data_IF_399261427215
#
_entry.id   IF_399261427215
#
_cell.length_a   1.000
_cell.length_b   1.000
_cell.length_c   1.000
_cell.angle_alpha   90.00
_cell.angle_beta   90.00
_cell.angle_gamma   90.00
#
_symmetry.space_group_name_H-M   'P 1'
#
loop_
_entity.id
_entity.type
_entity.pdbx_description
1 polymer ?
#
# COMPACT_ATOMS: atom_id res chain seq x y z
N UNK A 1 -15.14 3.87 1.43
CA UNK A 1 -16.48 4.81 2.06
C UNK A 1 -16.64 4.80 3.25
N UNK A 2 -16.29 5.64 4.21
CA UNK A 2 -16.81 6.07 5.47
C UNK A 2 -18.04 5.33 6.69
N UNK A 3 -17.86 4.13 7.21
CA UNK A 3 -18.79 4.22 7.87
C UNK A 3 -19.15 4.88 8.74
N UNK A 4 -20.19 4.72 9.11
CA UNK A 4 -21.53 5.92 10.32
C UNK A 4 -21.47 4.62 11.63
N UNK A 5 -20.24 5.66 12.28
CA UNK A 5 -20.20 4.83 13.81
C UNK A 5 -20.23 6.28 14.90
N UNK A 6 -20.26 5.40 15.93
CA UNK A 6 -20.24 6.57 17.77
C UNK A 6 -18.77 7.61 16.94
N UNK A 7 -19.10 9.10 17.60
CA UNK A 7 -18.32 10.07 17.71
C UNK A 7 -17.48 10.38 15.90
N UNK A 8 -18.15 9.78 14.47
CA UNK A 8 -18.02 10.46 13.30
C UNK A 8 -18.36 11.63 12.96
N UNK A 9 -18.63 12.29 13.90
CA UNK A 9 -19.15 13.88 14.03
C UNK A 9 -19.63 14.09 15.36
N UNK A 10 -19.16 15.18 16.04
CA UNK A 10 -19.66 15.43 17.06
C UNK A 10 -21.46 15.14 18.29
N UNK A 11 -22.28 15.10 16.79
CA UNK A 11 -23.56 14.72 16.97
C UNK A 11 -23.94 13.37 17.18
N UNK A 12 -23.52 12.78 15.94
CA UNK A 12 -23.30 10.71 16.05
C UNK A 12 -22.76 10.02 17.40
N UNK A 13 -23.80 10.16 18.33
CA UNK A 13 -23.91 9.75 19.41
C UNK A 13 -24.14 7.54 19.18
N UNK A 14 -24.10 7.02 19.91
CA UNK A 14 -24.19 5.34 19.80
C UNK A 14 -25.46 5.70 19.39
N UNK A 15 -26.51 6.07 20.20
CA UNK A 15 -28.11 5.82 20.11
C UNK A 15 -28.01 6.21 18.37
N UNK A 16 -27.78 7.19 17.83
CA UNK A 16 -28.20 7.77 16.69
C UNK A 16 -27.61 6.92 15.47
N UNK A 17 -26.26 6.73 15.59
CA UNK A 17 -25.85 5.66 15.18
C UNK A 17 -26.35 4.29 14.74
N UNK A 18 -26.74 3.82 15.89
CA UNK A 18 -27.72 2.71 15.93
C UNK A 18 -29.07 3.11 15.23
N UNK A 19 -29.73 3.53 15.70
CA UNK A 19 -31.06 4.35 14.54
C UNK A 19 -30.70 4.05 13.41
N UNK A 20 -29.44 4.83 13.00
CA UNK A 20 -29.40 4.74 11.40
C UNK A 20 -28.86 4.24 11.38
N UNK A 21 -28.05 3.11 11.56
CA UNK A 21 -27.61 1.28 10.93
C UNK A 21 -29.15 0.56 10.66
N UNK A 22 -30.27 0.71 11.74
CA UNK A 22 -31.64 0.29 12.12
C UNK A 22 -32.35 0.57 10.53
N UNK A 23 -32.62 1.61 10.12
CA UNK A 23 -32.82 2.29 8.86
C UNK A 23 -31.80 1.92 7.62
N UNK A 24 -30.85 0.87 7.70
CA UNK A 24 -30.38 0.64 6.53
C UNK A 24 -29.22 1.79 6.13
N UNK A 25 -28.64 2.52 6.93
CA UNK A 25 -27.93 3.75 6.38
C UNK A 25 -26.44 3.11 7.40
N UNK A 26 -25.36 2.46 6.51
CA UNK A 26 -24.02 2.40 6.86
C UNK A 26 -23.02 3.13 6.70
N UNK A 27 -23.20 4.04 5.35
CA UNK A 27 -22.21 5.07 5.43
C UNK A 27 -22.51 6.39 5.60
N UNK A 28 -21.30 7.25 5.16
CA UNK A 28 -21.62 8.54 5.24
C UNK A 28 -22.60 9.11 3.65
N UNK A 29 -21.94 7.99 2.60
CA UNK A 29 -22.56 8.05 1.36
C UNK A 29 -24.07 7.91 1.47
N UNK A 30 -24.79 7.08 2.08
CA UNK A 30 -26.05 6.56 1.94
C UNK A 30 -26.45 7.58 2.84
N UNK A 31 -26.16 8.63 4.08
CA UNK A 31 -26.64 8.95 4.59
C UNK A 31 -26.55 10.61 4.10
N UNK A 32 -25.65 10.77 3.69
CA UNK A 32 -26.02 12.18 2.38
C UNK A 32 -26.61 12.56 1.51
N UNK A 33 -27.33 10.68 0.40
CA UNK A 33 -28.40 10.47 -0.22
C UNK A 33 -29.64 10.59 -0.52
N UNK A 34 -29.67 10.31 1.21
CA UNK A 34 -31.08 10.36 1.71
C UNK A 34 -31.38 10.95 2.23
N UNK A 35 -33.27 11.09 1.70
CA UNK A 35 -33.70 12.66 2.07
C UNK A 35 -34.07 12.67 3.37
N UNK A 36 -34.25 13.43 4.37
CA UNK A 36 -33.81 13.81 5.51
C UNK A 36 -35.28 13.96 6.06
N UNK A 37 -36.44 14.32 5.27
CA UNK A 37 -37.53 14.43 6.16
C UNK A 37 -38.60 12.92 6.42
N UNK A 38 -38.08 12.07 5.10
CA UNK A 38 -38.50 10.72 5.28
C UNK A 38 -37.33 9.85 6.42
N UNK A 39 -35.92 10.26 6.31
CA UNK A 39 -35.88 9.97 7.80
C UNK A 39 -35.40 9.96 8.86
N UNK A 40 -36.17 11.27 9.40
CA UNK A 40 -36.84 11.59 10.57
C UNK A 40 -38.41 11.27 11.03
N UNK A 41 -38.78 10.02 10.16
CA UNK A 41 -40.03 9.60 9.95
C UNK A 41 -39.58 8.12 10.98
N UNK A 42 -38.16 8.01 9.83
CA UNK A 42 -38.25 6.05 10.16
C UNK A 42 -37.57 6.32 11.52
N UNK A 43 -36.46 7.10 11.23
CA UNK A 43 -35.43 7.02 12.90
C UNK A 43 -35.85 7.44 14.09
N UNK A 44 -37.22 8.47 13.83
CA UNK A 44 -37.31 9.16 15.43
C UNK A 44 -36.26 10.10 15.90
N UNK A 45 -35.41 10.34 14.99
CA UNK A 45 -34.69 11.67 15.29
C UNK A 45 -35.06 12.98 14.67
N UNK A 46 -34.64 13.85 15.57
CA UNK A 46 -35.68 15.03 15.16
C UNK A 46 -34.95 15.31 13.91
N UNK A 47 -35.17 16.30 12.98
CA UNK A 47 -34.84 16.79 11.49
C UNK A 47 -33.53 17.36 11.42
N UNK A 48 -33.93 18.38 12.89
CA UNK A 48 -32.94 19.28 12.63
C UNK A 48 -31.74 18.97 12.96
N UNK A 49 -31.75 17.83 13.56
CA UNK A 49 -29.99 17.19 14.09
C UNK A 49 -29.66 16.43 12.92
N UNK A 50 -30.64 15.75 12.58
CA UNK A 50 -30.62 15.56 11.31
C UNK A 50 -29.30 16.02 9.92
N UNK A 51 -30.32 17.34 9.62
CA UNK A 51 -29.80 18.07 9.09
C UNK A 51 -28.49 18.73 9.17
N UNK A 52 -28.31 18.93 10.49
CA UNK A 52 -27.01 19.71 11.15
C UNK A 52 -25.85 18.20 11.30
N UNK A 53 -26.48 16.85 11.52
CA UNK A 53 -25.12 16.07 11.46
C UNK A 53 -24.74 15.34 9.16
N UNK A 54 -25.99 16.20 8.31
CA UNK A 54 -24.98 16.14 7.05
C UNK A 54 -24.84 17.18 6.76
N UNK A 55 -24.83 18.26 7.66
CA UNK A 55 -23.70 19.48 7.19
C UNK A 55 -22.47 19.30 7.50
N UNK A 56 -22.40 18.77 8.80
CA UNK A 56 -21.16 18.21 9.99
C UNK A 56 -20.54 17.47 8.77
N UNK A 57 -20.92 16.16 7.93
CA UNK A 57 -20.35 15.41 7.53
C UNK A 57 -20.01 15.57 6.13
N UNK A 58 -20.90 16.76 5.20
CA UNK A 58 -20.54 17.26 4.11
C UNK A 58 -19.54 18.18 4.32
N UNK A 59 -19.27 18.92 5.65
CA UNK A 59 -17.92 19.79 5.88
C UNK A 59 -16.81 19.26 5.88
N UNK A 60 -17.23 17.41 6.61
CA UNK A 60 -15.59 17.01 6.83
C UNK A 60 -15.55 15.74 5.74
N UNK A 61 -16.29 15.64 5.39
CA UNK A 61 -15.78 14.60 3.83
C UNK A 61 -16.05 15.21 2.17
N UNK A 62 -16.17 16.43 2.31
CA UNK A 62 -16.59 17.13 0.94
C UNK A 62 -15.09 17.73 0.70
N UNK A 63 -14.68 17.57 -0.99
CA UNK A 63 -13.59 18.03 -1.56
C UNK A 63 -13.76 19.53 -1.52
N UNK A 64 -12.53 20.07 -0.98
CA UNK A 64 -12.80 21.62 -1.73
C UNK A 64 -11.28 21.83 -2.25
N UNK A 65 -11.62 22.72 -3.73
CA UNK A 65 -10.34 23.38 -4.27
C UNK A 65 -9.45 23.84 -3.48
N UNK A 66 -8.09 23.64 -4.09
CA UNK A 66 -6.75 24.02 -2.74
C UNK A 66 -6.26 24.65 -4.08
N UNK A 67 -5.91 25.88 -3.55
CA UNK A 67 -5.01 26.44 -4.61
C UNK A 67 -3.69 25.58 -4.32
N UNK A 68 -2.66 25.83 -5.94
CA UNK A 68 -1.98 24.71 -6.17
C UNK A 68 -0.46 25.15 -5.23
N UNK A 69 0.04 26.17 -4.53
CA UNK A 69 0.74 26.98 -3.86
C UNK A 69 0.72 25.98 -2.50
N UNK A 70 -0.51 26.03 -1.79
CA UNK A 70 -0.28 25.56 -0.59
C UNK A 70 -0.89 24.13 -0.65
N UNK A 71 -1.70 23.43 -1.62
CA UNK A 71 -1.34 21.90 -2.05
C UNK A 71 0.34 21.70 -1.89
N UNK A 72 1.31 22.26 -2.90
CA UNK A 72 2.87 21.75 -2.44
C UNK A 72 3.29 22.29 -1.63
N UNK A 73 2.70 23.46 -0.57
CA UNK A 73 3.73 23.36 0.61
C UNK A 73 3.00 22.31 1.37
N UNK A 74 2.04 21.78 1.22
CA UNK A 74 1.62 20.53 2.25
C UNK A 74 2.07 19.29 1.75
N UNK A 75 2.25 19.07 0.78
CA UNK A 75 2.64 17.63 -0.44
C UNK A 75 4.34 17.66 0.43
N UNK A 76 4.88 18.87 0.51
CA UNK A 76 6.32 18.48 0.93
C UNK A 76 6.56 18.39 2.14
N UNK A 77 5.47 18.96 3.26
CA UNK A 77 5.56 18.78 4.60
C UNK A 77 5.13 17.41 4.80
N UNK A 78 4.82 16.81 3.59
CA UNK A 78 3.60 15.86 4.29
C UNK A 78 4.55 13.95 3.43
N UNK A 79 4.93 14.49 2.27
CA UNK A 79 5.88 13.73 1.27
C UNK A 79 7.50 13.27 2.17
N UNK A 80 7.66 11.72 2.24
CA UNK A 80 8.98 10.92 2.18
C UNK A 80 8.93 10.29 1.72
N UNK A 81 10.87 10.22 1.33
CA UNK A 81 11.40 9.36 0.10
C UNK A 81 12.26 7.99 0.72
N UNK A 82 11.44 7.10 0.45
CA UNK A 82 12.48 6.06 0.98
C UNK A 82 13.75 5.26 0.44
N UNK A 83 14.59 5.20 0.92
CA UNK A 83 15.16 4.57 0.01
C UNK A 83 14.75 3.44 -0.87
N UNK A 84 15.67 2.85 -1.25
CA UNK A 84 16.10 1.24 -1.72
C UNK A 84 17.28 0.85 -2.01
N UNK A 85 17.90 -0.34 -1.42
CA UNK A 85 19.25 -0.79 -1.32
C UNK A 85 20.09 -0.56 -2.18
N UNK A 86 19.54 0.20 -3.32
CA UNK A 86 20.36 0.03 -4.87
C UNK A 86 20.56 1.13 -4.82
N UNK A 87 21.37 2.28 -4.98
CA UNK A 87 22.15 3.62 -5.40
C UNK A 87 21.30 3.87 -6.84
N UNK A 88 21.76 3.04 -7.78
CA UNK A 88 21.13 3.63 -9.23
C UNK A 88 19.86 3.14 -9.61
N UNK A 89 18.98 2.60 -8.45
CA UNK A 89 17.88 2.54 -8.39
C UNK A 89 17.09 3.92 -8.10
N UNK A 90 17.58 4.28 -6.99
CA UNK A 90 17.32 5.73 -5.89
C UNK A 90 17.39 6.36 -7.09
N UNK A 91 18.30 7.25 -8.14
CA UNK A 91 18.56 7.83 -9.29
C UNK A 91 17.82 7.56 -10.36
N UNK A 92 17.32 6.24 -10.60
CA UNK A 92 16.61 6.20 -11.31
C UNK A 92 15.09 6.32 -11.30
N UNK A 93 14.29 6.53 -9.93
CA UNK A 93 13.31 6.90 -9.21
C UNK A 93 13.20 7.69 -8.75
N UNK A 94 14.20 8.47 -8.57
CA UNK A 94 14.47 10.51 -8.63
C UNK A 94 14.21 10.67 -6.70
N UNK A 95 14.90 9.32 -6.62
CA UNK A 95 15.25 9.31 -4.79
C UNK A 95 15.20 8.45 -4.00
N UNK A 96 13.87 7.10 -4.77
CA UNK A 96 13.65 6.35 -3.86
C UNK A 96 12.28 5.89 -4.02
N UNK A 97 11.40 5.12 -3.23
CA UNK A 97 10.23 4.58 -3.24
C UNK A 97 9.34 6.02 -2.39
N UNK A 98 8.58 6.64 -2.89
CA UNK A 98 7.97 8.18 -2.80
C UNK A 98 6.22 7.46 -1.76
N UNK A 99 6.14 8.59 -1.00
CA UNK A 99 5.27 8.51 -0.16
C UNK A 99 3.74 8.75 -0.93
N UNK A 100 2.83 7.99 -0.36
CA UNK A 100 1.09 8.17 -1.38
C UNK A 100 1.22 7.61 -2.74
N UNK A 101 2.66 7.09 -2.74
CA UNK A 101 2.63 5.93 -4.42
C UNK A 101 2.35 4.55 -3.89
N UNK A 102 2.32 4.09 -5.32
CA UNK A 102 2.38 2.47 -5.06
C UNK A 102 3.52 1.75 -6.44
N UNK A 103 4.61 1.25 -5.69
CA UNK A 103 5.29 1.06 -6.77
C UNK A 103 5.70 -0.53 -6.98
N UNK A 104 5.32 -0.83 -8.20
CA UNK A 104 5.64 -2.19 -8.79
C UNK A 104 6.44 -3.12 -8.72
N UNK A 105 6.73 -4.07 -8.58
CA UNK A 105 7.93 -4.88 -9.09
C UNK A 105 7.59 -5.98 -9.77
N UNK A 106 7.65 -6.04 -11.17
CA UNK A 106 7.55 -7.73 -11.63
C UNK A 106 8.31 -8.18 -12.12
N UNK A 107 8.58 -9.58 -12.68
CA UNK A 107 9.16 -10.27 -13.28
C UNK A 107 8.94 -11.91 -12.81
N UNK A 108 9.72 -12.62 -13.22
CA UNK A 108 9.55 -13.70 -13.70
C UNK A 108 9.74 -14.40 -12.20
N UNK A 109 9.65 -16.06 -12.26
CA UNK A 109 9.84 -16.37 -11.05
C UNK A 109 11.69 -16.83 -10.70
N UNK A 110 12.07 -16.73 -9.73
CA UNK A 110 13.15 -16.55 -9.18
C UNK A 110 13.97 -15.26 -9.51
N UNK A 111 13.46 -14.46 -9.53
CA UNK A 111 13.87 -13.29 -10.73
C UNK A 111 14.82 -12.12 -9.57
N UNK A 112 13.94 -12.28 -8.37
CA UNK A 112 14.71 -11.98 -6.92
C UNK A 112 13.93 -10.56 -6.63
N UNK A 113 12.65 -10.84 -6.99
CA UNK A 113 11.09 -10.09 -6.36
C UNK A 113 11.43 -9.62 -4.31
N UNK A 114 11.46 -10.98 -4.25
CA UNK A 114 11.45 -11.03 -2.70
C UNK A 114 12.60 -10.65 -1.63
N UNK A 115 13.57 -11.17 -2.40
CA UNK A 115 15.21 -10.62 -2.10
C UNK A 115 15.21 -9.38 -2.06
N UNK A 116 14.72 -8.64 -3.34
CA UNK A 116 14.77 -7.15 -3.14
C UNK A 116 13.75 -6.35 -2.15
N UNK A 117 12.47 -6.69 -1.81
CA UNK A 117 11.63 -6.78 -0.83
C UNK A 117 12.30 -6.89 0.40
N UNK A 118 13.26 -8.28 1.02
CA UNK A 118 14.15 -7.93 1.96
C UNK A 118 14.98 -7.00 2.44
N UNK A 119 15.96 -6.45 1.32
CA UNK A 119 16.48 -5.46 1.66
C UNK A 119 16.20 -4.36 1.15
N UNK A 120 15.08 -4.14 0.99
CA UNK A 120 14.13 -2.78 0.77
C UNK A 120 13.95 -2.81 2.56
N UNK A 121 13.60 -3.50 3.42
CA UNK A 121 13.19 -3.58 4.78
C UNK A 121 14.51 -3.39 5.12
N UNK A 122 15.50 -4.00 5.35
CA UNK A 122 16.76 -3.18 6.21
C UNK A 122 17.28 -1.76 5.99
N UNK A 123 16.95 -1.57 4.54
CA UNK A 123 17.33 0.19 3.78
C UNK A 123 16.64 0.76 4.61
N UNK A 124 15.27 0.84 4.59
CA UNK A 124 14.40 1.50 5.20
C UNK A 124 14.70 1.76 6.46
N UNK A 125 14.05 0.65 7.06
CA UNK A 125 14.86 0.86 8.91
C UNK A 125 15.60 1.85 9.29
N UNK A 126 17.49 0.90 8.66
CA UNK A 126 18.51 1.52 9.15
C UNK A 126 18.60 2.76 8.55
N UNK A 127 18.18 3.33 7.41
CA UNK A 127 18.31 4.83 6.67
C UNK A 127 17.45 5.62 6.62
N UNK A 128 16.06 5.50 7.10
CA UNK A 128 15.18 6.37 7.38
C UNK A 128 14.22 5.94 8.56
N UNK A 129 15.15 4.81 9.75
CA UNK A 129 14.01 4.76 10.99
C UNK A 129 12.62 4.88 10.70
N UNK A 130 11.98 4.15 9.83
CA UNK A 130 10.71 3.51 9.65
C UNK A 130 10.23 2.45 9.96
N UNK A 131 9.10 2.17 10.04
CA UNK A 131 8.25 0.32 10.32
C UNK A 131 7.93 0.72 8.89
N UNK A 132 7.66 -0.93 8.77
CA UNK A 132 7.11 -1.61 7.77
C UNK A 132 6.03 -2.67 8.41
N UNK A 133 5.11 -2.69 7.24
CA UNK A 133 3.97 -4.16 7.31
C UNK A 133 4.30 -4.58 5.72
N UNK A 134 5.32 -6.04 6.23
CA UNK A 134 5.42 -7.01 5.00
C UNK A 134 4.23 -7.86 5.65
N UNK A 135 3.28 -7.80 4.13
CA UNK A 135 2.06 -9.16 3.73
C UNK A 135 2.65 -9.91 2.72
N UNK A 136 2.87 -11.20 3.91
CA UNK A 136 3.26 -12.35 2.67
C UNK A 136 1.94 -12.91 2.34
N UNK A 137 1.99 -13.32 0.93
CA UNK A 137 1.29 -14.12 0.41
C UNK A 137 1.47 -16.06 0.03
N UNK A 138 2.35 -15.90 0.01
CA UNK A 138 3.22 -17.26 -0.79
C UNK A 138 3.80 -18.08 -0.18
N UNK A 139 4.16 -17.44 1.76
CA UNK A 139 5.15 -18.08 2.47
C UNK A 139 6.44 -17.66 2.43
N UNK A 140 6.85 -16.84 1.33
CA UNK A 140 8.26 -16.47 0.79
C UNK A 140 8.80 -15.58 1.40
N UNK A 141 8.26 -14.87 3.30
CA UNK A 141 9.05 -14.10 3.91
C UNK A 141 9.96 -15.11 4.88
N UNK A 142 11.17 -14.66 4.53
CA UNK A 142 12.35 -15.45 5.79
C UNK A 142 12.54 -14.34 6.73
N UNK A 143 12.78 -14.86 7.86
CA UNK A 143 13.19 -14.13 8.73
C UNK A 143 14.40 -14.26 8.82
N UNK A 144 15.02 -15.55 9.11
CA UNK A 144 16.94 -15.59 8.93
C UNK A 144 17.09 -14.92 7.50
N UNK A 145 16.89 -15.01 6.25
CA UNK A 145 17.28 -13.99 5.62
C UNK A 145 17.37 -12.97 5.74
N UNK A 146 16.40 -12.02 6.50
CA UNK A 146 16.13 -10.33 6.78
C UNK A 146 16.78 -10.70 7.80
N UNK A 147 17.40 -11.23 8.56
CA UNK A 147 18.77 -11.13 9.81
C UNK A 147 20.17 -11.39 9.38
N UNK A 148 20.38 -12.24 8.01
CA UNK A 148 21.26 -12.38 7.39
C UNK A 148 22.01 -11.27 6.96
N UNK A 149 20.25 -10.51 6.18
CA UNK A 149 21.38 -9.59 5.28
C UNK A 149 21.26 -8.45 6.29
N UNK A 150 21.04 -7.97 7.41
CA UNK A 150 21.04 -6.88 8.45
C UNK A 150 22.36 -7.26 8.87
N UNK A 151 22.82 -8.49 9.23
CA UNK A 151 24.00 -8.91 10.15
C UNK A 151 25.30 -8.27 9.08
N UNK A 152 24.83 -8.59 7.44
CA UNK A 152 26.07 -8.37 6.86
C UNK A 152 26.10 -6.98 6.07
N UNK A 153 25.43 -6.26 7.07
CA UNK A 153 25.35 -4.49 6.30
C UNK A 153 25.56 -3.81 7.55
N UNK A 154 25.03 -4.07 8.80
CA UNK A 154 25.22 -3.38 10.19
C UNK A 154 25.75 -4.26 11.12
N UNK A 155 26.22 -3.37 12.28
CA UNK A 155 26.90 -3.94 13.43
C UNK A 155 25.20 -4.89 14.60
N UNK A 156 25.82 -6.08 15.10
CA UNK A 156 24.80 -7.30 15.81
C UNK A 156 23.65 -5.75 16.38
N UNK A 157 24.39 -5.16 17.62
CA UNK A 157 23.47 -4.34 18.32
C UNK A 157 21.83 -3.78 17.12
N UNK A 158 22.08 -3.98 15.75
CA UNK A 158 21.20 -3.14 15.52
C UNK A 158 20.15 -4.26 14.49
N UNK A 159 20.19 -5.05 14.58
CA UNK A 159 19.52 -6.32 14.54
C UNK A 159 18.24 -6.50 15.09
N UNK A 160 18.52 -6.43 16.20
CA UNK A 160 16.68 -6.91 17.18
C UNK A 160 15.97 -5.18 16.75
N UNK A 161 16.46 -3.96 16.60
CA UNK A 161 15.63 -3.28 16.38
C UNK A 161 14.84 -3.19 14.52
N UNK A 162 15.64 -4.11 13.90
CA UNK A 162 15.15 -4.02 12.19
C UNK A 162 14.39 -5.16 12.19
N UNK A 163 14.73 -6.12 13.16
CA UNK A 163 13.58 -7.37 13.59
C UNK A 163 12.12 -6.52 13.87
N UNK A 164 12.13 -5.99 14.66
CA UNK A 164 11.28 -5.19 15.92
C UNK A 164 10.26 -4.55 14.73
N UNK A 165 10.85 -3.62 13.69
CA UNK A 165 10.76 -2.44 12.97
C UNK A 165 9.90 -3.30 12.14
N UNK A 166 10.25 -4.56 11.75
CA UNK A 166 9.06 -5.23 10.53
C UNK A 166 8.30 -5.98 11.33
N UNK A 167 6.87 -5.81 10.97
CA UNK A 167 5.73 -6.72 11.05
C UNK A 167 5.21 -7.49 9.60
N UNK A 168 5.28 -9.01 9.78
CA UNK A 168 4.62 -9.49 8.79
C UNK A 168 3.15 -10.66 9.24
N UNK A 169 2.53 -10.38 8.07
CA UNK A 169 1.38 -10.54 8.40
C UNK A 169 1.08 -11.62 7.18
N UNK A 170 0.33 -12.88 7.15
CA UNK A 170 0.20 -13.74 5.96
C UNK A 170 -1.30 -13.80 5.92
N UNK A 171 -1.19 -13.85 4.56
CA UNK A 171 -2.55 -13.31 3.77
C UNK A 171 -2.83 -14.37 2.41
N UNK A 172 -3.42 -15.33 2.21
CA UNK A 172 -3.75 -16.28 1.43
C UNK A 172 -4.40 -16.29 0.40
N UNK A 173 -5.54 -15.60 0.99
CA UNK A 173 -6.18 -15.05 -0.36
C UNK A 173 -6.56 -13.82 -0.42
N UNK A 174 -7.33 -13.39 -1.62
CA UNK A 174 -7.73 -12.03 -1.51
C UNK A 174 -8.55 -11.10 -0.66
N UNK A 175 -9.05 -12.01 0.09
CA UNK A 175 -10.23 -11.16 1.33
C UNK A 175 -9.39 -11.35 2.95
N UNK A 176 -8.34 -12.38 2.79
CA UNK A 176 -7.03 -11.90 4.16
C UNK A 176 -6.40 -10.78 3.53
N UNK A 177 -5.75 -10.66 2.24
CA UNK A 177 -5.09 -9.90 2.07
C UNK A 177 -6.29 -8.07 2.16
N UNK A 178 -7.46 -8.20 1.98
CA UNK A 178 -8.46 -6.96 2.07
C UNK A 178 -8.67 -6.67 3.29
N UNK A 179 -8.63 -7.77 4.34
CA UNK A 179 -8.90 -7.98 5.71
C UNK A 179 -7.40 -6.97 6.19
N UNK A 180 -6.61 -7.72 5.94
CA UNK A 180 -4.81 -6.83 6.67
C UNK A 180 -4.58 -5.39 6.24
N UNK A 181 -4.67 -4.65 5.20
CA UNK A 181 -4.62 -3.91 4.54
C UNK A 181 -6.10 -3.07 5.43
N UNK A 182 -7.20 -3.52 5.67
CA UNK A 182 -7.75 -2.59 6.58
C UNK A 182 -7.45 -2.95 7.75
N UNK A 183 -6.83 -3.67 8.61
CA UNK A 183 -6.57 -4.00 10.06
C UNK A 183 -5.88 -2.77 9.99
N UNK A 184 -4.43 -2.72 9.23
CA UNK A 184 -3.22 -1.81 9.08
C UNK A 184 -3.49 -0.27 8.96
N UNK A 185 -5.01 0.16 8.31
CA UNK A 185 -5.32 1.56 8.33
C UNK A 185 -6.15 1.39 9.19
N UNK A 186 -6.96 0.67 10.27
CA UNK A 186 -7.76 0.99 11.74
C UNK A 186 -6.26 1.15 12.83
N UNK A 187 -5.95 0.61 12.96
CA UNK A 187 -4.29 0.43 13.48
C UNK A 187 -3.57 2.09 13.78
N UNK A 188 -3.52 2.36 12.52
CA UNK A 188 -3.24 3.78 11.72
C UNK A 188 -4.10 4.52 12.51
N UNK A 189 -5.31 4.46 12.48
CA UNK A 189 -6.03 5.77 12.92
C UNK A 189 -6.06 5.32 14.26
N UNK A 190 -6.13 4.63 15.38
CA UNK A 190 -6.50 4.51 16.38
C UNK A 190 -5.69 4.71 17.39
N UNK A 191 -3.76 4.46 17.25
CA UNK A 191 -2.55 4.82 17.21
C UNK A 191 -2.87 4.45 18.56
N UNK A 192 -3.32 3.39 19.16
CA UNK A 192 -2.84 2.53 20.23
C UNK A 192 -1.46 1.77 20.41
N UNK A 193 -1.22 1.32 19.50
CA UNK A 193 0.55 1.03 19.09
C UNK A 193 1.34 1.95 18.81
N UNK A 194 2.51 2.07 19.17
CA UNK A 194 3.86 3.41 18.83
C UNK A 194 3.52 2.44 17.62
N UNK A 195 4.10 1.23 16.97
CA UNK A 195 5.05 0.95 15.38
C UNK A 195 4.32 1.36 14.93
N UNK A 196 2.47 1.87 14.56
CA UNK A 196 1.76 2.30 13.66
C UNK A 196 2.52 3.91 13.41
N UNK A 197 2.91 4.46 14.21
CA UNK A 197 3.05 5.97 14.40
C UNK A 197 4.49 6.10 13.02
N UNK A 198 5.15 4.94 13.19
CA UNK A 198 6.50 5.25 12.49
C UNK A 198 6.35 4.14 11.04
N UNK A 199 5.21 3.46 10.61
CA UNK A 199 4.70 2.80 9.42
C UNK A 199 4.78 3.58 8.10
N UNK A 200 5.73 3.52 7.39
CA UNK A 200 5.67 4.38 6.40
C UNK A 200 6.04 3.66 4.68
N UNK A 201 6.08 2.00 5.13
CA UNK A 201 6.03 1.22 3.75
C UNK A 201 5.10 -0.29 3.98
N UNK A 202 4.47 -0.12 3.17
CA UNK A 202 3.74 -1.61 3.04
C UNK A 202 3.78 -2.25 1.65
N UNK A 203 4.43 -3.74 2.28
CA UNK A 203 5.02 -4.47 1.52
C UNK A 203 3.84 -5.52 1.23
N UNK A 204 3.57 -5.50 -0.18
CA UNK A 204 2.71 -7.28 -0.05
C UNK A 204 3.03 -8.34 -1.85
N UNK A 205 3.43 -9.52 -1.14
CA UNK A 205 4.55 -9.72 -1.72
C UNK A 205 3.97 -11.69 -1.86
N UNK A 206 3.26 -11.97 -2.92
CA UNK A 206 2.49 -11.04 -3.93
C UNK A 206 1.16 -10.95 -3.87
N UNK A 207 0.86 -9.52 -4.85
CA UNK A 207 -1.08 -9.40 -5.12
C UNK A 207 -1.16 -10.65 -6.16
N UNK A 208 -0.22 -11.19 -7.12
CA UNK A 208 -0.92 -11.81 -8.37
C UNK A 208 -1.00 -13.29 -7.61
N UNK A 209 -0.63 -13.95 -6.51
CA UNK A 209 -0.70 -14.94 -5.66
C UNK A 209 -2.42 -15.25 -5.48
N UNK A 210 -2.63 -13.80 -4.86
CA UNK A 210 -4.50 -14.26 -4.21
C UNK A 210 -5.00 -13.31 -5.38
N UNK A 211 -4.75 -13.01 -6.20
CA UNK A 211 -5.71 -12.15 -7.51
C UNK A 211 -5.95 -13.19 -8.43
N UNK A 212 -5.17 -13.93 -8.46
CA UNK A 212 -5.00 -14.76 -10.04
C UNK A 212 -6.09 -16.60 -9.57
N UNK A 213 -5.99 -16.99 -8.86
CA UNK A 213 -7.53 -17.80 -8.40
C UNK A 213 -8.49 -16.96 -7.98
N UNK A 214 -8.71 -15.81 -8.20
CA UNK A 214 -9.82 -15.49 -8.15
C UNK A 214 -10.69 -14.87 -9.35
N UNK A 215 -9.57 -15.18 -10.34
CA UNK A 215 -9.86 -14.99 -11.75
C UNK A 215 -10.61 -15.63 -12.54
N UNK A 216 -10.39 -17.17 -12.24
CA UNK A 216 -10.35 -18.12 -12.67
C UNK A 216 -12.57 -19.08 -12.84
N UNK A 217 -13.12 -18.07 -11.93
CA UNK A 217 -14.64 -18.43 -12.04
C UNK A 217 -15.26 -17.31 -13.29
N UNK A 218 -16.77 -17.43 -12.15
CA UNK A 218 -17.55 -16.25 -13.14
C UNK A 218 -16.38 -14.64 -13.14
N UNK A 219 -15.77 -14.53 -14.36
CA UNK A 219 -14.98 -13.74 -14.54
C UNK A 219 -15.50 -12.10 -13.98
N UNK A 220 -16.76 -11.65 -13.90
CA UNK A 220 -17.32 -10.78 -13.46
C UNK A 220 -16.65 -10.16 -12.01
N UNK A 221 -17.02 -11.34 -11.21
CA UNK A 221 -16.49 -11.27 -9.54
C UNK A 221 -15.03 -11.25 -9.61
N UNK A 222 -14.11 -12.53 -9.99
CA UNK A 222 -13.12 -11.78 -9.82
C UNK A 222 -12.47 -10.37 -10.11
N UNK A 223 -13.05 -9.66 -11.22
CA UNK A 223 -12.02 -8.07 -11.75
C UNK A 223 -12.89 -7.16 -11.07
N UNK A 224 -14.39 -7.30 -10.17
CA UNK A 224 -14.90 -6.55 -8.87
C UNK A 224 -13.62 -6.26 -7.58
N UNK A 225 -13.33 -7.70 -7.23
CA UNK A 225 -12.79 -7.99 -6.39
C UNK A 225 -11.21 -6.94 -6.43
N UNK A 226 -10.48 -7.69 -7.74
CA UNK A 226 -9.55 -7.03 -8.45
C UNK A 226 -9.35 -5.15 -8.35
N UNK A 227 -10.67 -4.66 -8.32
CA UNK A 227 -10.44 -3.31 -8.51
C UNK A 227 -11.04 -2.89 -6.98
N UNK A 228 -11.66 -3.87 -5.86
CA UNK A 228 -11.44 -3.16 -4.70
C UNK A 228 -10.55 -3.44 -4.11
N UNK A 229 -9.55 -4.47 -4.47
CA UNK A 229 -7.92 -4.93 -3.89
C UNK A 229 -7.45 -2.96 -4.07
N UNK A 230 -7.47 -3.16 -5.24
CA UNK A 230 -6.97 -1.73 -5.80
C UNK A 230 -7.20 -0.11 -5.50
N UNK A 231 -7.93 0.20 -5.53
CA UNK A 231 -8.96 1.23 -4.54
C UNK A 231 -8.40 1.24 -2.83
N UNK A 232 -8.32 0.05 -1.96
CA UNK A 232 -7.84 0.02 -0.76
C UNK A 232 -6.52 0.21 -1.11
N UNK A 233 -5.40 -0.82 -1.58
CA UNK A 233 -4.03 -0.06 -2.02
C UNK A 233 -3.89 1.56 -2.08
N UNK A 234 -4.35 1.63 -3.35
CA UNK A 234 -4.47 3.25 -3.61
C UNK A 234 -4.58 4.42 -2.41
N UNK A 235 -5.90 4.10 -1.60
CA UNK A 235 -6.50 4.66 -0.55
C UNK A 235 -5.46 4.84 0.33
N UNK A 236 -5.24 3.57 0.88
CA UNK A 236 -4.00 3.09 1.96
C UNK A 236 -2.77 3.99 2.20
N UNK A 237 -2.31 4.02 0.62
CA UNK A 237 -0.95 4.75 0.84
C UNK A 237 -1.26 6.86 0.75
N UNK A 238 -2.43 7.18 -0.14
CA UNK A 238 -2.76 8.41 0.00
C UNK A 238 -3.46 9.01 1.51
N UNK A 239 -3.70 8.43 1.98
CA UNK A 239 -4.37 8.54 2.78
C UNK A 239 -3.86 8.82 4.44
N UNK A 240 -2.72 7.89 4.51
CA UNK A 240 -2.06 7.95 5.73
C UNK A 240 -0.36 8.24 5.25
N UNK A 241 -0.08 8.65 3.60
CA UNK A 241 1.34 8.98 2.97
C UNK A 241 2.06 7.91 3.65
N UNK A 242 1.58 6.60 2.92
CA UNK A 242 2.19 5.47 2.89
C UNK A 242 3.00 4.80 1.38
N UNK A 243 4.33 5.12 1.32
CA UNK A 243 4.91 3.76 0.06
C UNK A 243 4.08 2.82 -0.07
N UNK A 244 3.33 2.33 -0.83
CA UNK A 244 3.47 1.07 -1.50
C UNK A 244 4.39 -0.08 -2.42
N UNK A 245 4.89 -0.75 -1.77
CA UNK A 245 5.67 -1.93 -2.50
C UNK A 245 4.68 -2.91 -3.00
N UNK A 246 4.37 -3.49 -4.08
CA UNK A 246 3.47 -4.77 -4.52
C UNK A 246 4.66 -5.67 -5.57
N UNK A 247 4.63 -6.75 -5.52
CA UNK A 247 5.13 -7.54 -6.12
C UNK A 247 3.79 -8.44 -6.96
N UNK A 248 4.73 -8.29 -8.31
CA UNK A 248 3.83 -8.84 -9.52
C UNK A 248 4.69 -10.34 -10.29
N UNK A 249 3.74 -11.03 -10.96
CA UNK A 249 4.69 -11.62 -11.57
C UNK A 249 4.74 -11.23 -13.20
N UNK A 250 5.26 -12.03 -13.88
CA UNK A 250 5.36 -12.00 -15.62
C UNK A 250 4.75 -13.19 -15.89
N UNK A 251 3.86 -12.70 -17.00
CA UNK A 251 3.32 -14.33 -18.07
C UNK A 251 4.06 -15.05 -18.81
N UNK A 252 3.96 -16.39 -19.39
CA UNK A 252 5.23 -16.47 -19.86
C UNK A 252 5.28 -16.08 -21.32
N UNK A 253 4.48 -14.90 -21.95
CA UNK A 253 4.36 -14.31 -23.07
C UNK A 253 5.13 -12.93 -22.69
N UNK A 254 5.93 -12.62 -21.64
CA UNK A 254 6.40 -11.42 -20.86
C UNK A 254 5.96 -10.40 -20.77
N UNK A 255 4.41 -11.01 -20.28
CA UNK A 255 3.70 -9.48 -20.07
C UNK A 255 3.47 -9.35 -18.86
N UNK A 256 3.03 -8.41 -17.59
CA UNK A 256 3.09 -8.41 -16.52
C UNK A 256 1.70 -8.74 -16.17
N UNK A 257 1.70 -9.73 -15.11
CA UNK A 257 0.40 -10.51 -14.72
C UNK A 257 -0.80 -9.26 -14.50
N UNK A 258 -2.26 -10.09 -14.70
CA UNK A 258 -3.09 -8.96 -14.09
C UNK A 258 -3.84 -8.14 -15.14
N UNK A 259 -3.35 -8.24 -16.25
CA UNK A 259 -3.75 -7.30 -17.37
C UNK A 259 -3.88 -6.16 -17.57
N UNK A 260 -4.25 -5.57 -18.51
CA UNK A 260 -4.92 -3.91 -18.63
C UNK A 260 -5.27 -3.48 -17.63
N UNK A 261 -6.38 -3.90 -16.79
CA UNK A 261 -7.21 -3.14 -15.64
C UNK A 261 -6.21 -2.84 -14.36
N UNK A 262 -5.34 -3.77 -14.04
CA UNK A 262 -3.79 -3.42 -13.42
C UNK A 262 -3.05 -2.86 -13.50
N UNK A 263 -2.69 -2.43 -14.90
CA UNK A 263 -1.82 -1.19 -15.59
C UNK A 263 -2.28 -0.21 -14.67
N UNK A 264 -3.35 0.26 -14.60
CA UNK A 264 -3.34 1.77 -14.22
C UNK A 264 -3.55 1.46 -12.54
N UNK A 265 -3.34 0.99 -11.77
CA UNK A 265 -2.68 0.02 -10.20
C UNK A 265 -1.44 0.98 -9.75
N UNK A 266 -0.36 0.49 -10.45
CA UNK A 266 0.89 1.18 -9.99
C UNK A 266 1.36 2.64 -10.33
N UNK A 267 1.84 3.82 -9.54
CA UNK A 267 2.39 4.58 -10.22
C UNK A 267 3.78 4.66 -10.91
N UNK A 268 4.58 3.67 -10.32
CA UNK A 268 5.95 3.51 -11.28
C UNK A 268 5.88 2.01 -10.86
N UNK A 269 6.46 1.14 -12.06
CA UNK A 269 6.95 -0.09 -12.23
C UNK A 269 8.48 -0.37 -12.83
N UNK A 270 8.25 -1.06 -12.28
CA UNK A 270 10.01 -1.78 -12.17
C UNK A 270 9.78 -3.38 -13.12
N UNK A 271 10.23 -3.71 -13.89
CA UNK A 271 10.27 -5.32 -14.30
C UNK A 271 12.00 -5.20 -14.28
N UNK A 272 11.86 -6.61 -13.67
CA UNK A 272 12.85 -7.29 -12.80
C UNK A 272 13.23 -8.36 -13.51
N UNK A 273 14.38 -8.55 -14.08
CA UNK A 273 14.64 -10.26 -15.01
C UNK A 273 16.05 -10.45 -14.86
N UNK A 274 16.20 -11.69 -15.17
CA UNK A 274 18.05 -12.13 -15.15
C UNK A 274 18.87 -11.32 -15.95
N UNK A 275 19.65 -11.05 -15.99
CA UNK A 275 20.84 -10.16 -17.25
C UNK A 275 21.50 -11.37 -18.01
N UNK A 276 21.22 -10.69 -19.32
CA UNK A 276 21.98 -11.68 -20.60
C UNK A 276 23.23 -11.62 -20.16
N UNK A 277 24.15 -12.68 -20.80
CA UNK A 277 25.31 -12.71 -20.25
C UNK A 277 26.13 -12.72 -19.28
N UNK A 278 25.39 -12.29 -18.21
CA UNK A 278 26.14 -11.73 -16.99
C UNK A 278 26.25 -12.95 -16.48
N UNK A 279 26.90 -12.80 -14.66
CA UNK A 279 26.93 -13.79 -14.01
C UNK A 279 24.86 -14.30 -13.31
N UNK A 280 25.13 -15.05 -12.87
CA UNK A 280 23.82 -15.53 -12.75
C UNK A 280 22.84 -14.91 -11.39
N UNK A 281 23.56 -14.23 -9.95
CA UNK A 281 23.22 -13.23 -9.29
C UNK A 281 22.66 -11.94 -9.82
N UNK A 282 23.30 -11.27 -11.19
CA UNK A 282 23.30 -10.09 -11.56
C UNK A 282 21.34 -10.32 -12.66
N UNK A 283 20.78 -9.12 -12.18
CA UNK A 283 19.64 -8.76 -12.58
C UNK A 283 19.52 -7.45 -13.38
N UNK A 284 19.10 -7.34 -14.46
CA UNK A 284 18.56 -6.18 -15.10
C UNK A 284 17.39 -5.79 -14.42
N UNK A 285 17.15 -4.46 -14.44
CA UNK A 285 15.49 -3.75 -13.56
C UNK A 285 15.53 -2.51 -14.96
N UNK A 286 14.17 -2.31 -14.82
CA UNK A 286 14.06 -1.76 -16.25
C UNK A 286 12.41 -1.09 -15.65
N UNK A 287 13.00 0.63 -15.86
CA UNK A 287 11.29 1.26 -15.61
C UNK A 287 10.69 1.48 -16.64
N UNK A 288 9.77 0.73 -16.61
CA UNK A 288 8.68 0.45 -17.59
C UNK A 288 7.33 1.33 -17.64
N UNK A 289 7.08 1.94 -15.99
CA UNK A 289 5.75 2.98 -15.81
C UNK A 289 6.59 4.43 -15.11
N UNK A 290 6.21 4.93 -15.03
CA UNK A 290 6.65 6.32 -13.99
C UNK A 290 5.71 7.95 -14.33
N UNK A 291 5.54 8.14 -13.25
CA UNK A 291 4.38 9.06 -13.66
C UNK A 291 5.44 10.83 -13.66
N UNK A 292 6.42 10.45 -13.27
CA UNK A 292 7.84 11.23 -13.12
C UNK A 292 9.01 11.23 -13.84
N UNK A 293 9.32 10.02 -14.40
CA UNK A 293 10.77 9.86 -14.84
C UNK A 293 10.37 9.08 -16.24
N UNK A 294 11.62 9.24 -17.35
CA UNK A 294 11.50 8.59 -18.48
C UNK A 294 11.54 7.56 -18.19
N UNK A 295 10.94 6.58 -18.71
CA UNK A 295 10.72 5.03 -19.32
C UNK A 295 11.43 4.83 -20.00
N UNK A 296 11.83 3.51 -19.54
CA UNK A 296 12.91 2.29 -20.81
C UNK A 296 14.47 2.98 -19.99
N UNK A 297 14.58 3.27 -19.11
CA UNK A 297 15.83 3.39 -18.54
C UNK A 297 16.26 2.21 -17.95
N UNK A 298 17.23 1.77 -17.63
CA UNK A 298 18.05 0.60 -17.17
C UNK A 298 19.07 0.81 -15.82
N UNK A 299 19.04 -0.44 -15.34
CA UNK A 299 20.27 -0.27 -14.35
C UNK A 299 19.83 -1.64 -14.05
N UNK A 300 21.36 -1.90 -13.53
CA UNK A 300 22.08 -3.68 -13.23
C UNK A 300 22.17 -3.68 -11.54
N UNK A 301 21.85 -4.55 -11.28
CA UNK A 301 21.58 -4.77 -10.08
C UNK A 301 22.61 -6.28 -9.30
N UNK A 302 23.18 -6.94 -8.38
CA UNK A 302 23.54 -7.66 -8.07
C UNK A 302 22.75 -8.31 -6.49
N UNK A 303 22.51 -9.89 -6.93
CA UNK A 303 21.97 -10.62 -5.44
C UNK A 303 22.79 -11.12 -5.27
N UNK A 304 23.34 -10.76 -3.87
CA UNK A 304 24.80 -11.29 -2.95
C UNK A 304 23.83 -12.08 -1.51
N UNK A 305 24.65 -12.20 -0.21
CA UNK A 305 24.72 -12.95 0.56
C UNK A 305 24.30 -11.78 1.60
N UNK A 306 24.65 -9.97 1.33
CA UNK A 306 24.05 -9.03 1.63
C UNK A 306 22.76 -8.42 1.59
N UNK A 307 22.19 -9.43 0.52
CA UNK A 307 21.09 -8.72 -0.31
C UNK A 307 20.99 -8.35 -1.63
N UNK A 308 20.28 -7.36 -2.23
CA UNK A 308 20.35 -6.62 -3.36
C UNK A 308 21.19 -4.69 -3.75
N UNK A 309 22.45 -5.49 -4.27
CA UNK A 309 23.39 -4.26 -4.25
C UNK A 309 23.99 -3.63 -5.38
N UNK A 310 24.09 -2.43 -5.59
CA UNK A 310 24.71 -1.71 -6.95
C UNK A 310 25.89 -2.39 -7.44
N UNK A 311 25.75 -2.87 -8.74
CA UNK A 311 27.11 -3.73 -9.17
C UNK A 311 28.53 -2.95 -8.99
N UNK A 312 29.29 -3.61 -8.62
CA UNK A 312 30.30 -2.53 -8.51
C UNK A 312 31.34 -2.40 -9.53
#
# INVERSE_FOLDING_TARGET
MSAIRKNLCSHITEDVASKLKSAGIKTVVDYVRMDMEHLAQETTIPYKDLVLIRRLLLAQFSTFPVNCADFYQTTIATSSILPTPVNKLNELLDGGLYSSEVTEVAGEISSGKTQFCLSCCVSVVSSAKQNIVYIDTCGGFSADRLAGIAESQLAEEHLEHILQSVKVVAAHDIFQLMSALETVKENMIKKEEPFYDLVKLVIVDSVTAVIYPSLGGQQMDGHGLMVQLSLKIKRLAADFSLAVLIINNVTGDGNVSLGKTWSHVPHNRLLISHARDQKPNVREVVLVKSSKSAVGSKIMLEITEKGTEDIK
#
